data_IF_621223114902
#
_entry.id   IF_621223114902
#
_cell.length_a   1.000
_cell.length_b   1.000
_cell.length_c   1.000
_cell.angle_alpha   90.00
_cell.angle_beta   90.00
_cell.angle_gamma   90.00
#
_symmetry.space_group_name_H-M   'P 1'
#
loop_
_entity.id
_entity.type
_entity.pdbx_description
1 polymer ?
#
# COMPACT_ATOMS: atom_id res chain seq x y z
N UNK A 1 -2.91 -18.82 1.67
CA UNK A 1 -3.77 -17.60 2.74
C UNK A 1 -3.02 -16.61 2.61
N UNK A 2 -3.48 -15.65 2.77
CA UNK A 2 -3.32 -14.06 2.75
C UNK A 2 -2.82 -13.79 4.10
N UNK A 3 -1.25 -13.25 4.15
CA UNK A 3 -0.89 -12.24 5.28
C UNK A 3 -0.67 -10.85 4.54
N UNK A 4 -0.42 -9.85 6.18
CA UNK A 4 -0.26 -8.38 5.77
C UNK A 4 0.54 -8.26 6.32
N UNK A 5 1.55 -7.53 6.22
CA UNK A 5 3.04 -6.78 6.60
C UNK A 5 2.44 -5.45 6.44
N UNK A 6 3.05 -4.85 7.73
CA UNK A 6 3.50 -3.73 7.94
C UNK A 6 4.76 -2.64 7.12
N UNK A 7 4.83 -3.42 6.07
CA UNK A 7 6.74 -3.36 5.41
C UNK A 7 6.53 -2.94 4.03
N UNK A 8 7.71 -1.82 3.39
CA UNK A 8 7.54 -2.09 2.73
C UNK A 8 7.96 -2.98 1.81
N UNK A 9 7.46 -4.04 0.63
CA UNK A 9 8.41 -4.76 -0.01
C UNK A 9 9.47 -4.28 -0.46
N UNK A 10 10.69 -5.40 -0.62
CA UNK A 10 11.87 -4.61 -1.02
C UNK A 10 11.54 -4.78 -2.49
N UNK A 11 12.78 -3.58 -3.56
CA UNK A 11 12.06 -3.44 -4.68
C UNK A 11 12.02 -4.44 -5.73
N UNK A 12 13.04 -5.59 -5.44
CA UNK A 12 12.71 -6.94 -6.44
C UNK A 12 11.54 -7.90 -6.42
N UNK A 13 11.13 -7.59 -5.09
CA UNK A 13 8.99 -8.16 -5.06
C UNK A 13 8.34 -6.99 -5.58
N UNK A 14 8.44 -5.47 -5.50
CA UNK A 14 7.44 -4.40 -5.61
C UNK A 14 7.60 -4.30 -7.00
N UNK A 15 8.89 -4.31 -7.89
CA UNK A 15 8.67 -3.88 -9.34
C UNK A 15 7.78 -4.97 -10.33
N UNK A 16 8.60 -6.34 -10.46
CA UNK A 16 7.49 -7.49 -10.83
C UNK A 16 6.27 -7.13 -10.74
N UNK A 17 5.68 -6.95 -9.20
CA UNK A 17 4.45 -6.70 -8.67
C UNK A 17 3.82 -5.16 -9.79
N UNK A 18 4.53 -4.19 -9.75
CA UNK A 18 4.05 -2.89 -10.60
C UNK A 18 3.41 -3.20 -11.48
N UNK A 19 4.86 -4.25 -12.26
CA UNK A 19 4.47 -4.40 -14.17
C UNK A 19 3.45 -5.07 -13.94
N UNK A 20 3.30 -6.30 -13.19
CA UNK A 20 2.07 -7.32 -13.79
C UNK A 20 0.89 -6.36 -13.45
N UNK A 21 0.46 -5.71 -12.21
CA UNK A 21 -0.54 -5.22 -11.97
C UNK A 21 -0.90 -4.15 -13.37
N UNK A 22 0.07 -3.19 -13.86
CA UNK A 22 0.02 -1.95 -15.17
C UNK A 22 -0.39 -3.14 -15.89
N UNK A 23 0.14 -3.89 -16.32
CA UNK A 23 -0.26 -5.41 -17.69
C UNK A 23 -1.97 -5.36 -17.27
N UNK A 24 -1.69 -5.92 -16.46
CA UNK A 24 -3.24 -6.56 -15.75
C UNK A 24 -4.65 -5.56 -16.01
N UNK A 25 -4.26 -4.28 -15.57
CA UNK A 25 -5.37 -3.45 -15.55
C UNK A 25 -4.98 -2.00 -16.31
N UNK A 26 -4.14 -1.61 -17.15
CA UNK A 26 -3.40 -0.59 -17.75
C UNK A 26 -3.30 0.59 -16.68
N UNK A 27 -3.99 0.62 -15.81
CA UNK A 27 -3.55 1.83 -14.72
C UNK A 27 -2.11 2.16 -14.96
N UNK A 28 -1.40 3.06 -15.26
CA UNK A 28 -0.18 3.60 -14.65
C UNK A 28 0.27 3.53 -13.24
N UNK A 29 1.19 2.95 -12.24
CA UNK A 29 1.01 3.48 -10.88
C UNK A 29 2.61 4.41 -10.74
N UNK A 30 2.24 5.77 -10.17
CA UNK A 30 2.67 6.75 -9.93
C UNK A 30 4.20 6.20 -9.14
N UNK A 31 5.36 5.94 -9.89
CA UNK A 31 6.19 5.45 -8.95
C UNK A 31 7.27 6.59 -8.46
N UNK A 32 7.10 8.24 -8.40
CA UNK A 32 7.62 8.55 -7.94
C UNK A 32 6.68 9.34 -6.43
N UNK A 33 5.61 8.96 -6.40
CA UNK A 33 5.08 8.99 -4.98
C UNK A 33 5.29 7.87 -4.05
N UNK A 34 5.04 6.44 -4.68
CA UNK A 34 5.94 5.38 -4.16
C UNK A 34 7.33 5.02 -3.31
N UNK A 35 8.13 6.48 -4.54
CA UNK A 35 9.23 6.57 -3.38
C UNK A 35 9.15 7.35 -2.18
N UNK A 36 8.60 8.69 -2.60
CA UNK A 36 8.57 9.32 -1.78
C UNK A 36 7.87 9.09 -0.41
N UNK A 37 6.72 7.73 -0.63
CA UNK A 37 6.07 7.54 0.96
C UNK A 37 7.22 7.03 2.01
N UNK A 38 8.85 7.08 1.89
CA UNK A 38 9.54 6.73 2.98
C UNK A 38 9.08 5.97 3.78
N UNK A 39 9.70 5.46 4.80
CA UNK A 39 9.04 4.50 5.84
C UNK A 39 7.94 4.55 6.63
N UNK A 40 6.94 6.15 5.97
CA UNK A 40 5.75 6.42 6.43
C UNK A 40 4.65 5.36 5.96
N UNK A 41 4.17 4.56 6.64
CA UNK A 41 2.68 3.96 6.42
C UNK A 41 2.32 3.10 5.17
N UNK A 42 2.95 2.10 5.22
CA UNK A 42 2.77 0.87 3.58
C UNK A 42 1.95 -0.05 4.58
N UNK A 43 1.41 -0.75 4.11
CA UNK A 43 0.98 -2.56 3.72
C UNK A 43 0.93 -3.15 2.91
N UNK A 44 1.47 -4.61 2.85
CA UNK A 44 1.90 -5.43 1.84
C UNK A 44 0.93 -6.71 1.87
N UNK A 45 0.30 -7.33 1.01
CA UNK A 45 -0.25 -8.37 1.28
C UNK A 45 0.30 -9.53 0.42
N UNK A 46 0.31 -10.67 0.64
CA UNK A 46 1.10 -11.50 0.35
C UNK A 46 -0.04 -12.50 0.64
N UNK A 47 0.25 -13.77 -0.94
CA UNK A 47 -0.23 -15.22 -1.17
C UNK A 47 0.91 -15.91 -1.28
N UNK A 48 1.40 -16.84 -0.29
CA UNK A 48 2.16 -18.17 -0.10
C UNK A 48 3.26 -17.44 -1.28
N UNK A 49 4.27 -16.20 0.04
CA UNK A 49 4.98 -15.49 -0.59
C UNK A 49 5.58 -14.35 -2.22
N UNK A 50 4.00 -14.47 -2.68
CA UNK A 50 3.82 -13.79 -3.53
C UNK A 50 3.15 -12.24 -3.32
N UNK A 51 4.05 -10.99 -3.51
CA UNK A 51 2.79 -9.88 -3.22
C UNK A 51 1.75 -10.17 -4.43
N UNK A 52 0.25 -9.33 -3.81
CA UNK A 52 -0.48 -10.07 -4.24
C UNK A 52 -1.21 -8.41 -4.30
N UNK A 53 -0.91 -7.71 -2.99
CA UNK A 53 -1.38 -5.88 -3.13
C UNK A 53 -0.65 -5.53 -2.27
N UNK A 54 -0.71 -4.25 -2.28
CA UNK A 54 -0.19 -2.55 -1.49
C UNK A 54 -0.89 -2.14 -1.31
N UNK A 55 -1.00 -1.00 0.07
CA UNK A 55 -1.66 -0.30 0.22
C UNK A 55 -0.83 0.93 0.77
N UNK A 56 -0.64 2.50 0.75
CA UNK A 56 0.10 3.68 0.82
C UNK A 56 -1.11 4.40 0.94
N UNK A 57 -0.14 5.83 1.87
CA UNK A 57 -0.80 7.12 1.56
C UNK A 57 0.18 7.85 0.90
N UNK A 58 -0.32 8.39 0.18
CA UNK A 58 0.08 9.75 -0.59
C UNK A 58 -0.19 11.03 -0.25
N UNK A 59 0.82 11.82 0.41
CA UNK A 59 0.30 13.45 1.41
C UNK A 59 1.79 13.94 1.26
N UNK A 60 2.15 15.06 0.77
CA UNK A 60 3.03 15.90 1.23
C UNK A 60 3.15 16.31 2.70
N UNK A 61 4.84 15.92 3.72
CA UNK A 61 4.56 15.77 4.60
C UNK A 61 4.82 17.52 5.06
N UNK A 62 4.46 18.38 4.08
CA UNK A 62 4.33 19.90 4.43
C UNK A 62 3.12 20.76 4.64
N UNK A 63 2.15 20.03 4.07
CA UNK A 63 0.62 20.43 4.76
C UNK A 63 -0.17 19.68 5.04
N UNK A 64 -1.07 19.88 6.18
CA UNK A 64 -1.59 18.61 6.84
C UNK A 64 -3.18 18.29 6.20
N UNK A 65 -3.33 18.71 5.19
CA UNK A 65 -4.88 18.40 4.54
C UNK A 65 -5.51 17.50 4.03
N UNK A 66 -4.61 16.45 2.91
CA UNK A 66 -5.07 15.73 2.45
C UNK A 66 -3.82 14.13 2.15
N UNK A 67 -4.01 13.09 3.19
CA UNK A 67 -3.41 12.29 2.53
C UNK A 67 -4.34 11.02 2.06
N UNK A 68 -3.68 10.96 0.88
CA UNK A 68 -4.85 10.30 -0.13
C UNK A 68 -4.43 8.80 0.18
N UNK A 69 -5.48 7.90 0.22
CA UNK A 69 -5.35 6.68 0.49
C UNK A 69 -5.40 5.99 -0.66
N UNK A 70 -4.35 5.13 -1.22
CA UNK A 70 -4.33 4.40 -2.35
C UNK A 70 -4.20 2.69 -2.07
N UNK A 71 -4.25 1.79 -2.80
CA UNK A 71 -4.62 0.63 -2.69
C UNK A 71 -4.29 -0.17 -4.24
N UNK A 72 -3.77 -1.02 -4.23
CA UNK A 72 -3.36 -1.72 -5.73
C UNK A 72 -3.43 -3.07 -5.75
N UNK A 73 -4.31 -4.06 -5.88
CA UNK A 73 -4.83 -5.40 -5.81
C UNK A 73 -4.82 -5.92 -7.29
N UNK A 74 -3.72 -6.73 -7.23
CA UNK A 74 -3.91 -7.55 -8.26
C UNK A 74 -5.64 -7.73 -8.62
N UNK A 75 -6.34 -8.14 -10.15
CA UNK A 75 -7.52 -8.32 -10.21
C UNK A 75 -8.19 -9.72 -9.58
N UNK A 76 -7.18 -10.66 -10.15
CA UNK A 76 -7.72 -12.18 -9.44
C UNK A 76 -7.94 -11.85 -7.75
N UNK A 77 -7.81 -10.77 -6.91
CA UNK A 77 -7.63 -11.12 -5.55
C UNK A 77 -8.56 -9.95 -5.05
N UNK A 78 -9.33 -9.21 -5.68
CA UNK A 78 -10.15 -7.88 -5.30
C UNK A 78 -10.88 -8.68 -4.74
N UNK A 79 -11.75 -9.46 -4.70
CA UNK A 79 -13.02 -10.13 -4.05
C UNK A 79 -12.42 -10.65 -3.13
N UNK A 80 -11.71 -11.05 -2.18
CA UNK A 80 -11.37 -11.37 -1.06
C UNK A 80 -11.19 -10.35 0.45
N UNK A 81 -11.82 -9.42 0.31
CA UNK A 81 -11.81 -8.67 1.57
C UNK A 81 -9.95 -8.35 1.36
N UNK A 82 -9.42 -8.29 1.02
CA UNK A 82 -7.78 -7.85 1.02
C UNK A 82 -7.96 -5.96 1.00
N UNK A 83 -8.69 -5.55 0.24
CA UNK A 83 -8.79 -4.36 0.03
C UNK A 83 -9.07 -3.58 1.64
N UNK A 84 -9.98 -4.08 2.05
CA UNK A 84 -10.60 -3.62 3.38
C UNK A 84 -10.03 -3.84 4.85
N UNK A 85 -9.12 -5.17 4.49
CA UNK A 85 -8.21 -5.02 5.68
C UNK A 85 -7.12 -4.34 5.41
N UNK A 86 -6.47 -4.13 4.58
CA UNK A 86 -5.57 -3.06 4.54
C UNK A 86 -5.76 -1.92 4.75
N UNK A 87 -6.82 -1.11 3.99
CA UNK A 87 -7.37 0.03 4.43
C UNK A 87 -7.78 -0.21 6.33
N UNK A 88 -8.11 -0.63 6.73
CA UNK A 88 -8.63 -0.57 8.35
C UNK A 88 -6.89 -1.00 8.93
N UNK A 89 -6.26 -1.36 8.38
CA UNK A 89 -4.23 -2.06 8.99
C UNK A 89 -4.03 -0.08 8.72
N UNK A 90 -4.12 0.32 7.69
CA UNK A 90 -3.36 1.34 7.79
C UNK A 90 -4.29 3.11 7.93
N UNK A 91 -5.05 2.91 8.02
CA UNK A 91 -5.37 3.88 8.86
C UNK A 91 -5.51 4.08 10.71
N UNK A 92 -5.17 2.65 10.58
CA UNK A 92 -4.67 1.99 12.68
C UNK A 92 -3.69 2.79 13.16
N UNK A 93 -2.67 2.88 11.85
CA UNK A 93 -1.67 3.23 11.90
C UNK A 93 -1.47 4.69 11.89
N UNK A 94 -2.62 5.28 11.11
CA UNK A 94 -2.64 6.89 11.70
C UNK A 94 -2.88 7.35 12.89
N UNK A 95 -4.43 6.59 13.37
CA UNK A 95 -4.30 6.92 14.30
C UNK A 95 -3.51 6.93 15.97
N UNK A 96 -2.65 6.09 15.62
CA UNK A 96 -1.45 6.03 16.85
C UNK A 96 -0.58 6.83 16.44
N UNK A 97 -0.54 7.17 15.90
CA UNK A 97 1.01 8.88 15.40
C UNK A 97 0.58 10.37 16.15
N UNK A 98 -1.06 9.95 15.78
CA UNK A 98 -1.95 11.13 16.38
C UNK A 98 -1.85 11.45 17.87
N UNK A 99 -1.73 10.04 18.48
CA UNK A 99 -1.55 10.36 20.08
C UNK A 99 -0.52 10.72 20.73
N UNK A 100 0.80 10.44 20.64
CA UNK A 100 1.92 10.76 20.72
C UNK A 100 2.44 12.24 20.89
N UNK A 101 1.74 12.91 19.89
CA UNK A 101 1.95 14.62 19.85
C UNK A 101 0.64 15.20 20.33
N UNK A 102 0.47 15.26 21.59
CA UNK A 102 -0.81 16.06 22.32
C UNK A 102 -0.51 15.57 24.04
#
# INVERSE_FOLDING_TARGET
MISLSGEMPKPWVLNPFIQSYTELTSQKVDRKSLKQIGNGRFISAYEDQKLVGIAFCTGDVEWENEVSLSVLILPSYRKRGIESAMLRLLRGKQSSYSRTVG
#
